data_IF_138706405377
#
_entry.id   IF_138706405377
#
_cell.length_a   1.000
_cell.length_b   1.000
_cell.length_c   1.000
_cell.angle_alpha   90.00
_cell.angle_beta   90.00
_cell.angle_gamma   90.00
#
_symmetry.space_group_name_H-M   'P 1'
#
loop_
_entity.id
_entity.type
_entity.pdbx_description
1 polymer ?
#
# COMPACT_ATOMS: atom_id res chain seq x y z
N UNK A 1 0.24 -8.41 6.57
CA UNK A 1 0.92 -7.53 5.59
C UNK A 1 0.59 -7.64 4.35
N UNK A 2 -0.82 -8.11 4.32
CA UNK A 2 -1.60 -8.19 2.65
C UNK A 2 -1.44 -7.16 1.90
N UNK A 3 -1.39 -6.04 2.87
CA UNK A 3 -1.41 -4.03 2.39
C UNK A 3 -0.37 -3.91 0.81
N UNK A 4 0.72 -4.87 0.55
CA UNK A 4 1.31 -5.32 -0.37
C UNK A 4 0.87 -5.61 -1.83
N UNK A 5 -0.54 -7.01 -1.23
CA UNK A 5 -0.68 -7.66 -2.55
C UNK A 5 -2.17 -6.62 -2.94
N UNK A 6 -2.59 -6.01 -2.58
CA UNK A 6 -3.95 -5.19 -2.33
C UNK A 6 -3.49 -3.97 -3.02
N UNK A 7 -2.17 -3.24 -2.74
CA UNK A 7 -1.66 -1.91 -3.47
C UNK A 7 -1.17 -2.36 -4.80
N UNK A 8 -0.74 -3.47 -4.93
CA UNK A 8 -0.40 -4.23 -6.11
C UNK A 8 -1.56 -4.50 -7.42
N UNK A 9 -2.28 -5.30 -7.01
CA UNK A 9 -3.86 -5.28 -7.27
C UNK A 9 -4.16 -3.60 -7.81
N UNK A 10 -4.15 -2.85 -6.79
CA UNK A 10 -5.32 -2.01 -7.22
C UNK A 10 -4.66 -0.89 -8.34
N UNK A 11 -2.80 -1.04 -7.91
CA UNK A 11 -2.57 -0.26 -9.18
C UNK A 11 -2.96 -1.03 -11.12
N UNK A 12 -2.90 -2.29 -11.32
CA UNK A 12 -3.19 -3.20 -12.05
C UNK A 12 -4.36 -2.94 -12.51
N UNK A 13 -5.36 -3.19 -11.57
CA UNK A 13 -5.99 -2.94 -11.83
C UNK A 13 -7.10 -1.04 -12.49
N UNK A 14 -6.08 -0.49 -12.42
CA UNK A 14 -6.68 1.26 -12.82
C UNK A 14 -5.80 0.86 -14.64
N UNK A 15 -7.21 0.15 -16.20
CA UNK A 15 -6.75 0.24 -17.04
C UNK A 15 -5.67 1.84 -17.46
N UNK A 16 -6.17 2.82 -17.01
CA UNK A 16 -5.43 3.62 -17.40
C UNK A 16 -4.13 4.45 -16.88
N UNK A 17 -3.47 3.22 -16.30
CA UNK A 17 -2.19 3.19 -16.39
C UNK A 17 -1.54 2.65 -17.08
N UNK A 18 -2.15 1.38 -17.84
CA UNK A 18 -1.78 0.70 -18.39
C UNK A 18 -0.47 -0.47 -17.85
N UNK A 19 -0.51 -0.38 -16.67
CA UNK A 19 0.61 -0.98 -16.05
C UNK A 19 0.06 -2.83 -16.36
N UNK A 20 1.39 -3.99 -16.41
CA UNK A 20 0.62 -4.97 -16.49
C UNK A 20 1.79 -5.54 -15.26
N UNK A 21 1.07 -6.97 -14.90
CA UNK A 21 1.20 -7.30 -13.76
C UNK A 21 2.60 -7.71 -13.52
N UNK A 22 3.40 -8.06 -14.46
CA UNK A 22 4.74 -8.14 -14.94
C UNK A 22 5.82 -7.00 -14.48
N UNK A 23 5.21 -5.98 -14.56
CA UNK A 23 5.42 -4.52 -14.63
C UNK A 23 5.45 -3.76 -13.20
N UNK A 24 5.12 -4.32 -12.32
CA UNK A 24 4.64 -3.82 -10.86
C UNK A 24 5.24 -5.21 -9.61
N UNK A 25 5.63 -4.40 -8.88
CA UNK A 25 6.54 -5.53 -7.90
C UNK A 25 6.31 -4.30 -6.58
N UNK A 26 5.67 -4.62 -5.37
CA UNK A 26 5.61 -4.52 -4.03
C UNK A 26 6.28 -5.20 -3.27
N UNK A 27 7.22 -4.56 -2.41
CA UNK A 27 7.92 -4.88 -1.06
C UNK A 27 7.88 -4.09 0.21
N UNK A 28 7.89 -4.89 1.12
CA UNK A 28 8.29 -4.36 2.35
C UNK A 28 9.83 -4.31 2.85
N UNK A 29 10.52 -3.18 3.25
CA UNK A 29 12.03 -2.91 3.41
C UNK A 29 11.80 -2.30 4.78
N UNK A 30 12.67 -3.36 5.46
CA UNK A 30 12.94 -2.97 6.99
C UNK A 30 11.50 -2.18 8.10
N UNK A 31 11.33 -2.91 8.76
CA UNK A 31 10.59 -2.06 9.69
C UNK A 31 10.57 -2.41 11.25
N UNK A 32 9.59 -2.61 12.18
CA UNK A 32 9.61 -2.88 13.74
C UNK A 32 8.23 -2.94 14.14
N UNK A 33 8.62 -3.91 14.85
CA UNK A 33 7.66 -4.80 16.01
C UNK A 33 7.63 -4.47 17.22
N UNK A 34 6.27 -4.07 17.52
CA UNK A 34 6.26 -3.83 18.82
C UNK A 34 5.24 -4.13 19.82
N UNK A 35 6.23 -5.29 20.50
CA UNK A 35 5.21 -6.39 21.42
C UNK A 35 4.08 -5.93 22.53
N UNK A 36 2.97 -6.52 22.02
CA UNK A 36 2.55 -6.40 23.28
C UNK A 36 1.78 -7.79 23.93
N UNK A 37 2.95 -8.98 23.58
CA UNK A 37 2.86 -10.19 24.54
C UNK A 37 3.02 -10.47 25.80
N UNK A 38 2.28 -10.91 26.36
CA UNK A 38 2.37 -11.44 27.60
C UNK A 38 3.81 -12.57 28.17
N UNK A 39 4.77 -12.20 29.08
CA UNK A 39 5.85 -12.87 29.42
C UNK A 39 5.31 -14.64 29.91
N UNK A 40 3.68 -14.70 30.19
CA UNK A 40 3.24 -16.14 30.44
C UNK A 40 1.92 -15.59 29.68
N UNK A 41 1.68 -16.45 29.29
CA UNK A 41 -0.09 -16.95 28.30
C UNK A 41 -0.86 -16.58 29.62
N UNK A 42 -1.68 -15.44 29.57
CA UNK A 42 -2.51 -15.09 30.49
C UNK A 42 -3.66 -14.68 29.97
N UNK A 43 -3.95 -15.44 28.59
CA UNK A 43 -5.28 -15.39 27.84
C UNK A 43 -5.79 -13.92 27.71
N UNK A 44 -4.70 -13.00 27.94
CA UNK A 44 -6.00 -11.84 28.06
C UNK A 44 -5.29 -11.16 26.35
N UNK A 45 -5.87 -10.57 25.54
CA UNK A 45 -5.80 -9.45 24.59
C UNK A 45 -3.89 -9.38 24.15
N UNK A 46 -3.50 -10.67 23.64
CA UNK A 46 -2.09 -10.51 23.44
C UNK A 46 -2.13 -10.05 21.82
N UNK A 47 -1.40 -8.74 21.70
CA UNK A 47 -1.39 -8.22 20.32
C UNK A 47 0.22 -7.36 19.90
N UNK A 48 0.73 -7.44 18.35
CA UNK A 48 1.66 -6.94 18.38
C UNK A 48 1.36 -6.00 17.17
N UNK A 49 2.25 -4.63 17.27
CA UNK A 49 2.41 -4.16 15.99
C UNK A 49 3.43 -4.28 14.97
N UNK A 50 3.44 -4.41 13.74
CA UNK A 50 4.23 -3.97 12.40
C UNK A 50 4.09 -2.32 12.16
N UNK A 51 5.43 -1.74 11.85
CA UNK A 51 5.17 -0.25 11.58
C UNK A 51 6.79 -0.72 9.92
N UNK A 52 5.79 -0.50 8.89
CA UNK A 52 6.77 -0.86 7.87
C UNK A 52 7.32 0.30 6.46
N UNK A 53 8.18 0.16 5.85
CA UNK A 53 7.93 1.39 4.62
C UNK A 53 7.24 0.45 3.24
N UNK A 54 6.15 0.65 2.78
CA UNK A 54 5.87 -0.27 1.51
C UNK A 54 6.24 0.37 0.15
N UNK A 55 6.94 -0.42 -0.28
CA UNK A 55 7.65 0.22 -1.60
C UNK A 55 6.96 -0.21 -2.87
N UNK A 56 6.34 0.67 -3.86
CA UNK A 56 6.06 -0.12 -5.52
C UNK A 56 6.96 0.39 -6.66
N UNK A 57 7.36 -0.05 -7.18
CA UNK A 57 7.60 -0.26 -8.12
C UNK A 57 7.15 -0.51 -9.48
N UNK A 58 7.15 0.59 -10.65
CA UNK A 58 6.13 0.35 -11.61
C UNK A 58 8.02 0.51 -12.79
N UNK A 59 8.04 -0.84 -13.30
CA UNK A 59 8.93 -0.79 -14.13
C UNK A 59 8.34 -0.39 -15.85
N UNK A 60 9.50 0.09 -16.32
CA UNK A 60 8.75 0.64 -17.59
C UNK A 60 7.43 1.24 -17.62
N UNK A 61 7.18 2.66 -17.16
CA UNK A 61 6.40 3.22 -17.10
C UNK A 61 5.94 4.23 -18.54
N UNK A 62 5.11 4.50 -19.09
CA UNK A 62 5.02 5.30 -20.17
C UNK A 62 3.74 6.33 -19.79
N UNK A 63 2.69 6.15 -18.63
CA UNK A 63 1.49 6.56 -18.24
C UNK A 63 2.05 7.89 -17.57
N UNK A 64 0.98 8.39 -17.04
CA UNK A 64 1.07 9.53 -16.25
C UNK A 64 1.74 9.54 -14.98
N UNK A 65 2.43 10.21 -14.56
CA UNK A 65 2.68 9.78 -13.42
C UNK A 65 1.99 10.62 -12.01
N UNK A 66 1.55 12.02 -12.38
CA UNK A 66 0.81 12.26 -11.50
C UNK A 66 -0.68 11.50 -11.00
N UNK A 67 -0.98 10.52 -12.50
CA UNK A 67 -1.95 9.50 -11.83
C UNK A 67 -1.91 8.59 -11.29
N UNK A 68 -0.85 8.41 -11.72
CA UNK A 68 -0.13 7.08 -10.39
C UNK A 68 0.12 7.37 -9.48
N UNK A 69 0.80 8.53 -8.75
CA UNK A 69 0.48 9.22 -7.36
C UNK A 69 -0.86 9.91 -7.02
N UNK A 70 -1.76 10.03 -7.85
CA UNK A 70 -3.18 10.28 -7.04
C UNK A 70 -3.41 8.99 -6.41
N UNK A 71 -3.49 7.93 -7.62
CA UNK A 71 -4.02 6.60 -7.57
C UNK A 71 -3.35 5.75 -5.96
N UNK A 72 -2.37 6.18 -5.86
CA UNK A 72 -1.26 5.37 -4.76
C UNK A 72 -1.98 6.33 -3.13
N UNK A 73 -1.85 7.68 -3.64
CA UNK A 73 -2.17 8.31 -1.94
C UNK A 73 -3.71 8.37 -1.88
N UNK A 74 -4.53 8.21 -2.89
CA UNK A 74 -5.88 7.71 -2.70
C UNK A 74 -6.20 6.54 -1.87
N UNK A 75 -5.78 5.47 -2.25
CA UNK A 75 -5.42 4.24 -1.71
C UNK A 75 -4.57 3.98 -0.36
N UNK A 76 -3.52 4.38 -0.17
CA UNK A 76 -2.93 5.36 1.61
C UNK A 76 -3.79 5.69 2.38
N UNK A 77 -4.39 6.94 1.76
CA UNK A 77 -5.12 7.59 2.75
C UNK A 77 -6.51 6.66 3.26
N UNK A 78 -7.05 6.13 2.37
CA UNK A 78 -8.21 5.15 2.13
C UNK A 78 -8.44 3.84 3.31
N UNK A 79 -6.79 3.36 3.07
CA UNK A 79 -6.57 1.80 3.67
C UNK A 79 -5.42 2.37 5.36
N UNK A 80 -4.88 2.95 5.56
CA UNK A 80 -4.23 3.76 6.04
C UNK A 80 -4.27 4.48 7.08
N UNK A 81 -4.82 4.00 8.37
CA UNK A 81 -5.39 5.07 9.17
C UNK A 81 -4.05 5.84 10.02
N UNK A 82 -4.49 7.68 9.74
CA UNK A 82 -3.60 8.58 10.54
C UNK A 82 -2.24 8.47 9.66
N UNK A 83 -2.25 8.10 8.27
CA UNK A 83 -0.87 8.75 7.49
C UNK A 83 -0.62 10.26 7.45
N UNK A 84 0.44 10.34 7.57
CA UNK A 84 1.13 11.52 7.63
C UNK A 84 0.63 11.96 6.20
N UNK A 85 0.28 13.48 5.28
CA UNK A 85 0.55 13.77 4.73
C UNK A 85 1.93 14.13 3.44
N UNK A 86 2.88 13.76 4.43
CA UNK A 86 4.56 13.75 3.28
C UNK A 86 4.94 12.49 3.81
N UNK A 87 3.98 11.18 4.05
CA UNK A 87 4.74 9.97 3.94
C UNK A 87 4.69 9.19 2.56
N UNK A 88 4.45 9.68 1.50
CA UNK A 88 4.35 8.95 0.34
C UNK A 88 5.63 9.83 -0.62
N UNK A 89 6.80 9.28 -0.55
CA UNK A 89 7.69 9.90 -1.58
C UNK A 89 8.16 8.61 -3.14
N UNK A 90 8.31 9.59 -3.68
CA UNK A 90 8.82 8.77 -5.01
C UNK A 90 10.40 9.16 -5.66
N UNK A 91 10.91 8.02 -6.31
CA UNK A 91 11.93 8.27 -7.12
C UNK A 91 11.56 7.95 -8.65
N UNK A 92 12.37 8.56 -9.40
CA UNK A 92 11.93 8.15 -10.91
C UNK A 92 13.78 8.08 -11.76
N UNK A 93 13.72 6.99 -12.34
CA UNK A 93 14.86 6.65 -13.26
C UNK A 93 14.47 6.82 -15.07
N UNK A 94 15.03 7.61 -15.70
CA UNK A 94 14.54 7.58 -17.05
C UNK A 94 15.01 6.53 -17.67
N UNK A 95 14.25 5.68 -18.51
CA UNK A 95 15.11 5.06 -19.47
C UNK A 95 14.86 5.39 -21.02
N UNK A 96 14.31 6.10 -21.48
CA UNK A 96 14.17 7.16 -22.26
C UNK A 96 13.28 8.07 -22.65
N UNK A 97 13.16 8.69 -23.64
CA UNK A 97 11.91 10.12 -23.47
C UNK A 97 10.83 9.97 -23.35
N UNK A 98 10.16 8.83 -22.97
CA UNK A 98 9.02 8.29 -22.85
C UNK A 98 9.15 7.27 -22.01
N UNK A 99 9.78 6.39 -21.27
CA UNK A 99 9.50 5.51 -20.26
C UNK A 99 10.82 5.79 -18.72
N UNK A 100 10.16 5.52 -18.15
CA UNK A 100 10.81 5.76 -16.84
C UNK A 100 10.54 4.14 -15.82
N UNK A 101 10.86 3.87 -14.87
CA UNK A 101 10.89 3.29 -13.70
C UNK A 101 10.61 4.07 -12.39
N UNK A 102 9.33 3.79 -12.19
CA UNK A 102 8.89 5.02 -10.68
C UNK A 102 9.12 3.90 -9.94
N UNK A 103 9.75 4.56 -8.44
CA UNK A 103 9.80 3.94 -6.99
C UNK A 103 8.74 4.77 -6.42
N UNK A 104 7.76 4.68 -5.67
CA UNK A 104 6.85 4.86 -4.48
C UNK A 104 7.02 4.37 -3.16
N UNK A 105 7.15 5.11 -2.40
CA UNK A 105 7.55 4.39 -1.00
C UNK A 105 6.36 5.35 -0.12
N UNK A 106 5.92 4.37 0.17
CA UNK A 106 4.41 4.90 1.76
C UNK A 106 5.36 4.46 2.73
N UNK A 107 5.47 5.59 4.19
CA UNK A 107 6.20 5.40 4.84
C UNK A 107 5.45 5.17 5.69
N UNK A 108 5.70 4.47 6.87
CA UNK A 108 5.51 4.06 7.64
C UNK A 108 3.85 3.81 8.20
N UNK A 109 3.78 2.55 7.40
CA UNK A 109 2.12 1.68 7.22
C UNK A 109 2.19 0.65 8.57
N UNK A 110 1.25 0.75 9.06
CA UNK A 110 1.11 -0.05 10.34
C UNK A 110 0.24 -1.10 9.93
N UNK A 111 0.28 -2.00 10.75
CA UNK A 111 -0.59 -3.56 11.01
C UNK A 111 -0.80 -3.91 12.26
N UNK A 112 -1.76 -4.19 12.85
CA UNK A 112 -2.02 -4.52 14.43
C UNK A 112 -2.20 -5.81 14.47
N UNK A 113 -1.84 -7.19 14.61
CA UNK A 113 -1.99 -8.39 14.85
C UNK A 113 -2.38 -9.41 16.31
N UNK A 114 -3.73 -9.24 16.12
CA UNK A 114 -4.42 -9.98 16.99
C UNK A 114 -3.56 -11.63 17.59
N UNK A 115 -4.01 -12.11 18.82
CA UNK A 115 -3.53 -13.18 19.00
C UNK A 115 -4.60 -13.80 19.98
N UNK A 116 -5.72 -14.71 18.94
CA UNK A 116 -6.32 -15.43 19.72
C UNK A 116 -6.52 -17.21 20.14
N UNK A 117 -6.42 -17.33 21.20
CA UNK A 117 -6.37 -18.31 21.55
C UNK A 117 -7.25 -19.44 21.03
N UNK A 118 -6.90 -21.12 20.79
CA UNK A 118 -8.08 -21.80 20.26
C UNK A 118 -8.11 -23.00 20.51
N UNK A 119 -8.64 -23.65 20.91
CA UNK A 119 -8.43 -25.56 21.28
C UNK A 119 -7.64 -26.38 20.50
N UNK A 120 -6.90 -25.48 18.93
CA UNK A 120 -6.26 -26.33 18.40
C UNK A 120 -4.83 -25.07 18.19
N UNK A 121 -4.90 -24.69 18.81
CA UNK A 121 -3.34 -23.43 18.95
C UNK A 121 -3.50 -22.63 18.92
N UNK A 122 -2.99 -21.40 17.74
CA UNK A 122 -3.31 -20.00 17.54
C UNK A 122 -3.65 -19.90 16.77
N UNK A 123 -4.14 -19.16 16.83
CA UNK A 123 -4.79 -17.66 15.59
C UNK A 123 -4.39 -16.36 14.94
N UNK A 124 -3.79 -16.03 14.52
CA UNK A 124 -3.40 -14.57 14.19
C UNK A 124 -4.51 -13.61 13.27
N UNK A 125 -4.78 -12.56 13.71
CA UNK A 125 -5.81 -12.05 13.27
C UNK A 125 -5.39 -10.60 13.15
N UNK A 126 -4.97 -10.12 11.78
CA UNK A 126 -4.78 -8.59 11.29
C UNK A 126 -5.41 -7.57 11.01
N UNK A 127 -5.78 -7.04 12.46
CA UNK A 127 -6.40 -5.68 12.59
C UNK A 127 -6.54 -4.89 11.39
N UNK A 128 -7.51 -4.93 9.80
CA UNK A 128 -7.81 -3.86 9.14
C UNK A 128 -8.39 -2.91 9.62
N UNK A 129 -7.70 -1.81 9.70
CA UNK A 129 -8.37 -0.89 10.96
C UNK A 129 -9.37 0.06 9.58
N UNK A 130 -9.32 -0.22 8.40
CA UNK A 130 -10.69 0.01 7.01
C UNK A 130 -11.05 -1.59 6.65
N UNK A 131 -12.50 -0.73 6.10
CA UNK A 131 -12.89 -2.12 4.85
C UNK A 131 -11.91 -2.24 3.61
N UNK A 132 -11.33 -3.25 2.88
CA UNK A 132 -11.25 -3.20 1.78
C UNK A 132 -11.43 -2.29 0.43
N UNK A 133 -10.87 -1.52 0.04
CA UNK A 133 -11.21 -0.56 -0.55
C UNK A 133 -11.03 -1.50 -2.29
N UNK A 134 -12.62 -1.57 -2.91
CA UNK A 134 -12.52 -2.00 -4.36
C UNK A 134 -11.24 -1.09 -5.42
N UNK A 135 -10.92 -1.58 -6.68
CA UNK A 135 -10.49 -1.22 -7.25
C UNK A 135 -11.47 -0.07 -7.99
N UNK A 136 -10.87 1.31 -7.90
CA UNK A 136 -11.50 2.79 -8.97
C UNK A 136 -11.57 2.67 -9.88
N UNK A 137 -12.11 2.57 -10.56
CA UNK A 137 -12.37 2.77 -11.71
C UNK A 137 -12.64 4.16 -12.31
N UNK A 138 -11.50 5.49 -12.62
CA UNK A 138 -11.76 6.37 -12.36
C UNK A 138 -11.94 6.84 -13.95
N UNK A 139 -13.68 7.24 -13.87
CA UNK A 139 -14.10 7.93 -15.40
C UNK A 139 -12.74 9.26 -16.11
N UNK A 140 -13.01 8.99 -17.29
CA UNK A 140 -11.91 9.54 -18.08
C UNK A 140 -12.10 11.25 -18.42
N UNK A 141 -13.41 11.52 -17.45
CA UNK A 141 -13.39 12.80 -17.64
C UNK A 141 -13.34 13.15 -16.16
N UNK A 142 -12.78 12.40 -15.28
CA UNK A 142 -12.14 12.58 -14.41
C UNK A 142 -11.20 12.83 -14.20
N UNK A 143 -10.30 11.96 -14.94
CA UNK A 143 -9.00 12.42 -15.04
C UNK A 143 -8.67 13.43 -15.92
N UNK A 144 -9.68 14.11 -16.68
CA UNK A 144 -9.51 15.60 -17.99
C UNK A 144 -9.72 16.41 -16.95
N UNK A 145 -10.53 16.38 -15.60
CA UNK A 145 -10.62 17.58 -14.84
C UNK A 145 -9.27 17.74 -13.88
N UNK A 146 -8.80 16.53 -13.35
CA UNK A 146 -7.33 16.95 -12.40
C UNK A 146 -6.37 17.63 -13.41
N UNK A 147 -6.12 16.61 -14.48
CA UNK A 147 -5.16 17.17 -15.77
C UNK A 147 -5.56 19.09 -15.87
N UNK A 148 -6.59 19.55 -15.97
CA UNK A 148 -7.20 20.56 -16.21
C UNK A 148 -6.59 21.61 -14.83
N UNK A 149 -6.59 21.05 -13.66
CA UNK A 149 -6.76 21.41 -12.70
C UNK A 149 -5.83 21.97 -12.10
N UNK A 150 -4.31 21.32 -13.02
CA UNK A 150 -3.12 21.86 -12.50
C UNK A 150 -2.79 23.26 -14.00
#
# INVERSE_FOLDING_TARGET
MDKLQKLRSYVIACDSLGLQPEDVVCWVRAGKITSHVAAKNSGANEHFSITYDLHLLASDFSGSAEELFYLVLRWAHELIDGISSEAVTFDSDALDSERCDVEIVIRGVKDTVKVRQTDEGVELHTCAGRQDVNPIVIPDVLISMINEGT
#
